data_IF_065073785139
#
_entry.id   IF_065073785139
#
_cell.length_a   1.000
_cell.length_b   1.000
_cell.length_c   1.000
_cell.angle_alpha   90.00
_cell.angle_beta   90.00
_cell.angle_gamma   90.00
#
_symmetry.space_group_name_H-M   'P 1'
#
loop_
_entity.id
_entity.type
_entity.pdbx_description
1 polymer ?
#
# COMPACT_ATOMS: atom_id res chain seq x y z
N UNK A 1 71.84 -5.08 11.14
CA UNK A 1 72.66 -5.41 9.89
C UNK A 1 71.23 -6.09 9.22
N UNK A 2 70.71 -4.94 7.98
CA UNK A 2 69.70 -5.55 7.04
C UNK A 2 69.93 -7.04 6.14
N UNK A 3 69.56 -8.08 6.65
CA UNK A 3 69.69 -9.16 5.92
C UNK A 3 69.12 -8.75 4.18
N UNK A 4 69.95 -8.29 3.10
CA UNK A 4 69.29 -8.21 1.89
C UNK A 4 68.80 -9.90 1.69
N UNK A 5 67.33 -9.95 1.58
CA UNK A 5 66.55 -11.40 1.21
C UNK A 5 66.87 -11.44 -0.21
N UNK A 6 67.15 -12.11 -0.47
CA UNK A 6 67.22 -12.48 -2.54
C UNK A 6 66.04 -12.64 -2.83
N UNK A 7 65.40 -11.68 -3.79
CA UNK A 7 63.74 -11.97 -4.58
C UNK A 7 63.61 -13.55 -5.07
N UNK A 8 64.60 -14.59 -5.22
CA UNK A 8 64.54 -15.22 -5.81
C UNK A 8 64.16 -16.44 -5.28
N UNK A 9 64.90 -16.78 -4.11
CA UNK A 9 64.81 -18.11 -3.43
C UNK A 9 64.22 -17.54 -1.73
N UNK A 10 63.41 -19.04 -1.88
CA UNK A 10 62.98 -19.07 -0.39
C UNK A 10 63.72 -19.27 0.62
N UNK A 11 63.42 -18.21 1.44
CA UNK A 11 64.65 -17.89 3.18
C UNK A 11 64.39 -19.50 3.56
N UNK A 12 63.31 -20.16 3.38
CA UNK A 12 63.58 -21.22 4.21
C UNK A 12 64.10 -22.36 3.79
N UNK A 13 63.58 -22.57 2.68
CA UNK A 13 64.21 -24.01 2.09
C UNK A 13 65.06 -23.70 0.62
N UNK A 14 65.47 -22.40 -0.11
CA UNK A 14 66.30 -22.09 -0.99
C UNK A 14 65.92 -22.38 -2.12
N UNK A 15 64.70 -22.48 -2.31
CA UNK A 15 64.04 -23.11 -3.84
C UNK A 15 63.84 -21.75 -4.41
N UNK A 16 63.82 -22.08 -5.73
CA UNK A 16 63.56 -20.95 -6.81
C UNK A 16 61.85 -20.79 -6.82
N UNK A 17 61.63 -19.21 -6.50
CA UNK A 17 59.96 -19.10 -6.17
C UNK A 17 59.53 -18.22 -7.59
N UNK A 18 58.88 -18.14 -8.62
CA UNK A 18 58.67 -17.72 -9.49
C UNK A 18 57.91 -16.53 -9.20
N UNK A 19 56.70 -16.12 -8.41
CA UNK A 19 56.09 -15.40 -7.54
C UNK A 19 55.81 -15.38 -6.35
N UNK A 20 56.34 -14.17 -4.97
CA UNK A 20 56.23 -14.32 -4.01
C UNK A 20 54.53 -14.37 -3.58
N UNK A 21 53.23 -13.99 -4.59
CA UNK A 21 52.19 -14.14 -4.68
C UNK A 21 51.67 -15.66 -4.08
N UNK A 22 52.76 -16.97 -4.75
CA UNK A 22 51.69 -18.37 -4.60
C UNK A 22 52.77 -18.66 -3.17
N UNK A 23 52.18 -19.80 -2.60
CA UNK A 23 52.85 -20.57 -1.61
C UNK A 23 54.00 -21.09 -2.15
N UNK A 24 55.43 -21.42 -1.36
CA UNK A 24 56.45 -21.90 -1.52
C UNK A 24 56.13 -23.37 -2.33
N UNK A 25 56.38 -24.11 -3.16
CA UNK A 25 56.02 -25.64 -3.23
C UNK A 25 56.87 -26.36 -2.62
N UNK A 26 58.35 -26.23 -2.21
CA UNK A 26 59.15 -27.07 -1.63
C UNK A 26 58.60 -27.21 -0.04
N UNK A 27 58.32 -25.96 0.81
CA UNK A 27 58.03 -25.87 2.02
C UNK A 27 56.63 -25.92 2.43
N UNK A 28 55.83 -25.71 1.49
CA UNK A 28 54.70 -25.13 1.87
C UNK A 28 54.20 -23.71 2.54
N UNK A 29 55.20 -23.02 3.05
CA UNK A 29 54.98 -21.85 3.90
C UNK A 29 55.09 -20.13 2.51
N UNK A 30 54.15 -19.64 3.90
CA UNK A 30 54.13 -18.30 3.13
C UNK A 30 55.23 -17.47 3.44
N UNK A 31 55.92 -16.58 3.00
CA UNK A 31 57.26 -15.85 3.22
C UNK A 31 56.56 -14.53 3.99
N UNK A 32 56.35 -14.70 5.33
CA UNK A 32 55.72 -13.60 5.94
C UNK A 32 56.87 -12.39 6.08
N UNK A 33 58.29 -12.60 5.80
CA UNK A 33 59.08 -11.37 5.95
C UNK A 33 58.86 -10.10 4.61
N UNK A 34 58.48 -11.04 3.59
CA UNK A 34 58.63 -9.83 2.22
C UNK A 34 57.59 -9.31 1.75
N UNK A 35 57.25 -8.38 1.79
CA UNK A 35 55.92 -7.12 1.77
C UNK A 35 54.93 -8.12 1.10
N UNK A 36 55.40 -8.92 -0.46
CA UNK A 36 54.10 -9.92 -0.85
C UNK A 36 53.59 -10.72 0.02
N UNK A 37 54.34 -11.20 0.80
CA UNK A 37 53.39 -12.06 2.28
C UNK A 37 52.41 -11.27 2.79
N UNK A 38 52.78 -10.14 3.48
CA UNK A 38 52.15 -9.54 4.18
C UNK A 38 51.11 -9.06 3.16
N UNK A 39 50.97 -8.75 2.31
CA UNK A 39 50.01 -8.36 1.23
C UNK A 39 48.45 -9.35 1.32
N UNK A 40 49.02 -10.58 1.00
CA UNK A 40 48.23 -12.02 1.13
C UNK A 40 47.62 -11.97 2.30
N UNK A 41 48.40 -11.90 3.07
CA UNK A 41 47.63 -12.12 4.93
C UNK A 41 47.00 -11.13 5.56
N UNK A 42 47.17 -9.64 4.79
CA UNK A 42 46.38 -8.43 4.91
C UNK A 42 44.64 -8.74 4.19
N UNK A 43 44.78 -9.02 2.59
CA UNK A 43 43.65 -9.82 2.25
C UNK A 43 42.53 -11.09 2.81
N UNK A 44 43.65 -12.04 3.22
CA UNK A 44 42.79 -13.19 3.94
C UNK A 44 42.07 -12.37 5.11
N UNK A 45 42.75 -11.57 6.23
CA UNK A 45 42.25 -11.25 7.13
C UNK A 45 40.85 -9.94 6.96
N UNK A 46 41.06 -9.32 5.65
CA UNK A 46 39.99 -8.37 5.62
C UNK A 46 38.64 -9.31 4.67
N UNK A 47 38.82 -10.66 4.23
CA UNK A 47 37.76 -11.44 3.79
C UNK A 47 37.20 -12.44 5.10
N UNK A 48 38.07 -12.54 6.01
CA UNK A 48 37.62 -12.98 7.20
C UNK A 48 36.43 -11.94 8.14
N UNK A 49 37.26 -10.69 8.26
CA UNK A 49 35.69 -9.82 8.98
C UNK A 49 34.58 -9.47 7.99
N UNK A 50 34.94 -9.67 6.81
CA UNK A 50 33.45 -9.75 6.27
C UNK A 50 32.56 -10.93 6.17
N UNK A 51 33.03 -11.82 6.27
CA UNK A 51 32.06 -12.99 6.67
C UNK A 51 31.27 -12.99 8.13
N UNK A 52 31.95 -12.89 9.32
CA UNK A 52 31.96 -12.92 10.49
C UNK A 52 30.62 -11.11 10.60
N UNK A 53 31.08 -10.31 9.95
CA UNK A 53 29.99 -9.09 10.12
C UNK A 53 29.15 -8.90 9.14
N UNK A 54 29.20 -9.64 7.92
CA UNK A 54 27.76 -9.59 7.27
C UNK A 54 26.79 -10.96 7.75
N UNK A 55 27.04 -11.56 8.71
CA UNK A 55 26.32 -12.76 9.45
C UNK A 55 25.54 -12.07 10.65
N UNK A 56 26.29 -11.30 11.60
CA UNK A 56 25.38 -10.57 12.03
C UNK A 56 24.12 -9.42 11.32
N UNK A 57 24.61 -8.54 10.83
CA UNK A 57 23.85 -8.00 10.08
C UNK A 57 22.69 -8.39 9.32
N UNK A 58 23.07 -9.44 8.33
CA UNK A 58 21.59 -10.07 8.33
C UNK A 58 21.10 -10.85 9.30
N UNK A 59 21.28 -11.11 10.76
CA UNK A 59 20.89 -11.92 11.67
C UNK A 59 19.77 -10.90 12.55
N UNK A 60 20.06 -9.66 12.65
CA UNK A 60 19.23 -8.59 12.98
C UNK A 60 18.84 -7.87 12.25
N UNK A 61 18.68 -7.70 11.12
CA UNK A 61 17.64 -7.52 9.80
C UNK A 61 16.59 -8.84 9.53
N UNK A 62 16.70 -9.66 10.06
CA UNK A 62 15.57 -11.32 9.82
C UNK A 62 15.24 -10.95 11.47
N UNK A 63 15.83 -10.52 12.62
CA UNK A 63 14.80 -10.57 13.61
C UNK A 63 14.12 -9.34 13.55
N UNK A 64 14.70 -8.20 13.15
CA UNK A 64 13.76 -6.73 13.10
C UNK A 64 12.60 -7.34 12.36
N UNK A 65 12.57 -8.16 11.11
CA UNK A 65 11.56 -8.43 10.31
C UNK A 65 10.54 -9.22 10.95
N UNK A 66 10.96 -10.38 11.38
CA UNK A 66 10.65 -11.38 12.16
C UNK A 66 9.61 -10.46 13.23
N UNK A 67 10.22 -9.58 13.74
CA UNK A 67 9.35 -8.81 15.30
C UNK A 67 8.39 -7.77 14.21
N UNK A 68 8.57 -7.16 13.11
CA UNK A 68 7.69 -6.74 12.73
C UNK A 68 6.25 -7.63 11.86
N UNK A 69 6.59 -8.89 11.75
CA UNK A 69 5.60 -9.85 11.05
C UNK A 69 4.96 -10.53 12.19
N UNK A 70 5.98 -10.78 13.24
CA UNK A 70 4.93 -11.19 14.99
C UNK A 70 3.88 -10.42 15.26
N UNK A 71 5.02 -9.19 15.96
CA UNK A 71 4.57 -7.96 16.82
C UNK A 71 3.01 -7.76 16.05
N UNK A 72 3.24 -7.38 14.41
CA UNK A 72 1.76 -7.13 14.17
C UNK A 72 0.55 -7.62 14.26
N UNK A 73 0.67 -9.35 15.04
CA UNK A 73 -0.24 -9.57 15.58
C UNK A 73 -0.71 -9.69 16.60
N UNK A 74 0.51 -8.54 18.03
CA UNK A 74 -0.30 -9.17 19.26
C UNK A 74 -0.28 -7.52 20.01
N UNK A 75 -0.16 -6.36 19.28
CA UNK A 75 -0.48 -5.26 19.49
C UNK A 75 -1.31 -4.73 19.01
N UNK A 76 -1.97 -5.23 17.63
CA UNK A 76 -3.45 -4.94 17.00
C UNK A 76 -4.55 -4.84 17.67
N UNK A 77 -5.13 -6.14 18.86
CA UNK A 77 -6.08 -5.86 20.01
C UNK A 77 -6.29 -4.59 20.45
N UNK A 78 -5.20 -3.90 20.42
CA UNK A 78 -5.44 -2.36 21.09
C UNK A 78 -6.12 -1.12 20.29
N UNK A 79 -7.13 -1.34 18.83
CA UNK A 79 -6.91 -0.25 17.87
C UNK A 79 -8.64 -0.34 18.03
N UNK A 80 -9.17 -1.25 18.97
CA UNK A 80 -11.09 -1.81 18.47
C UNK A 80 -11.10 -1.95 20.11
N UNK A 81 -11.42 -0.88 21.11
CA UNK A 81 -12.43 -1.03 22.21
C UNK A 81 -13.34 -1.91 21.90
N UNK A 82 -14.10 -2.29 21.01
CA UNK A 82 -15.10 -3.24 20.78
C UNK A 82 -15.07 -4.57 19.88
N UNK A 83 -14.28 -5.32 19.92
CA UNK A 83 -14.10 -6.38 18.84
C UNK A 83 -15.58 -7.36 18.59
N UNK A 84 -16.09 -7.04 19.18
CA UNK A 84 -17.64 -7.45 19.34
C UNK A 84 -18.53 -6.93 18.13
N UNK A 85 -18.56 -5.64 18.22
CA UNK A 85 -19.28 -4.95 17.30
C UNK A 85 -18.96 -4.98 16.06
N UNK A 86 -17.93 -4.97 15.90
CA UNK A 86 -16.90 -5.54 14.86
C UNK A 86 -17.74 -6.43 13.78
N UNK A 87 -17.55 -7.81 14.59
CA UNK A 87 -17.84 -8.89 14.36
C UNK A 87 -19.09 -9.16 13.82
N UNK A 88 -19.94 -8.40 14.83
CA UNK A 88 -21.73 -8.32 14.65
C UNK A 88 -21.96 -7.17 13.06
N UNK A 89 -21.05 -5.98 12.52
CA UNK A 89 -21.66 -5.44 11.68
C UNK A 89 -20.83 -6.67 10.38
N UNK A 90 -19.86 -7.58 10.54
CA UNK A 90 -19.28 -7.96 9.63
C UNK A 90 -20.65 -9.23 9.30
N UNK A 91 -21.07 -9.17 9.86
CA UNK A 91 -22.24 -10.56 9.83
C UNK A 91 -23.65 -10.38 9.35
N UNK A 92 -23.48 -9.02 10.07
CA UNK A 92 -24.88 -8.37 9.52
C UNK A 92 -24.52 -7.72 7.69
N UNK A 93 -23.26 -7.77 7.45
CA UNK A 93 -23.15 -7.09 5.83
C UNK A 93 -23.25 -8.29 4.93
N UNK A 94 -22.95 -9.20 5.79
CA UNK A 94 -22.46 -11.11 5.26
C UNK A 94 -24.21 -11.69 4.82
N UNK A 95 -24.70 -11.52 5.92
CA UNK A 95 -26.37 -11.74 5.58
C UNK A 95 -26.89 -10.65 5.01
N UNK A 96 -26.61 -9.25 5.01
CA UNK A 96 -27.65 -8.73 4.22
C UNK A 96 -27.58 -8.84 2.38
N UNK A 97 -26.33 -9.28 2.45
CA UNK A 97 -25.78 -9.27 0.77
C UNK A 97 -25.59 -10.16 0.19
N UNK A 98 -25.46 -11.67 1.03
CA UNK A 98 -24.88 -13.06 0.88
C UNK A 98 -26.55 -13.69 0.27
N UNK A 99 -27.86 -13.07 1.28
CA UNK A 99 -29.51 -13.62 1.18
C UNK A 99 -30.59 -12.76 0.36
N UNK A 100 -30.10 -13.58 -1.15
CA UNK A 100 -30.83 -13.00 -1.90
C UNK A 100 -32.47 -12.73 -1.68
N UNK A 101 -32.97 -13.62 -0.31
CA UNK A 101 -34.49 -13.85 -0.20
C UNK A 101 -34.97 -13.15 1.16
N UNK A 102 -34.33 -12.62 1.51
CA UNK A 102 -34.44 -11.60 3.00
C UNK A 102 -35.78 -11.19 2.76
N UNK A 103 -36.50 -11.27 3.52
CA UNK A 103 -38.08 -10.62 3.87
C UNK A 103 -37.39 -9.48 3.95
N UNK A 104 -38.61 -8.37 3.76
CA UNK A 104 -38.37 -6.89 3.78
C UNK A 104 -38.56 -6.39 4.90
N UNK A 105 -39.34 -7.13 6.40
CA UNK A 105 -38.87 -6.65 7.43
C UNK A 105 -38.06 -7.81 8.09
N UNK A 106 -37.22 -8.96 7.64
CA UNK A 106 -35.91 -8.87 8.54
C UNK A 106 -35.06 -7.88 8.04
N UNK A 107 -34.72 -7.08 6.92
CA UNK A 107 -34.25 -6.38 6.16
C UNK A 107 -34.55 -5.02 7.46
N UNK A 108 -35.41 -4.41 7.04
CA UNK A 108 -35.37 -3.51 8.19
C UNK A 108 -35.37 -3.44 9.46
N UNK A 109 -35.46 -4.82 10.19
CA UNK A 109 -35.11 -4.95 11.47
C UNK A 109 -33.36 -5.04 11.68
N UNK A 110 -32.27 -5.58 10.92
CA UNK A 110 -31.35 -5.56 10.76
C UNK A 110 -30.72 -4.07 10.80
N UNK A 111 -31.15 -3.28 9.17
CA UNK A 111 -31.05 -1.91 9.15
C UNK A 111 -31.12 -0.98 10.87
N UNK A 112 -31.84 -1.48 11.60
CA UNK A 112 -32.32 -1.02 12.57
C UNK A 112 -31.57 -1.32 13.55
N UNK A 113 -31.19 -2.26 13.80
CA UNK A 113 -29.92 -2.61 14.74
C UNK A 113 -28.38 -2.05 14.60
N UNK A 114 -28.02 -1.85 13.13
CA UNK A 114 -26.83 -1.33 12.66
C UNK A 114 -26.94 0.22 12.77
N UNK A 115 -28.02 0.98 12.72
CA UNK A 115 -28.02 2.42 13.52
C UNK A 115 -27.53 2.60 14.84
N UNK A 116 -27.63 1.71 15.27
CA UNK A 116 -27.43 2.01 16.79
C UNK A 116 -25.80 1.94 16.88
N UNK A 117 -25.23 1.45 15.82
CA UNK A 117 -23.75 1.93 15.95
C UNK A 117 -23.23 2.97 14.97
N UNK A 118 -23.62 4.16 14.92
CA UNK A 118 -23.45 5.19 14.28
C UNK A 118 -22.61 6.13 15.38
N UNK A 119 -23.96 6.03 16.46
CA UNK A 119 -23.14 6.74 18.09
C UNK A 119 -22.53 6.03 19.25
N UNK A 120 -21.64 5.36 18.77
CA UNK A 120 -20.41 4.98 19.72
C UNK A 120 -19.13 5.45 19.38
N UNK A 121 -18.99 5.49 20.69
CA UNK A 121 -17.54 6.32 21.08
C UNK A 121 -16.21 5.38 19.79
N UNK A 122 -16.21 4.62 19.67
CA UNK A 122 -15.35 3.78 18.42
C UNK A 122 -16.02 4.60 17.06
N UNK A 123 -15.65 5.55 16.11
CA UNK A 123 -15.26 6.30 14.91
C UNK A 123 -15.58 5.47 14.04
N UNK A 124 -14.68 4.24 14.16
CA UNK A 124 -14.59 3.04 13.28
C UNK A 124 -15.75 2.19 12.90
N UNK A 125 -16.20 1.78 13.85
CA UNK A 125 -17.21 1.12 14.63
C UNK A 125 -18.62 2.34 13.63
N UNK A 126 -18.75 3.13 13.98
CA UNK A 126 -19.86 4.05 13.18
C UNK A 126 -19.42 4.76 11.94
N UNK A 127 -18.10 4.60 11.20
CA UNK A 127 -18.29 4.45 9.81
C UNK A 127 -18.10 3.48 9.18
N UNK A 128 -18.31 2.31 9.91
CA UNK A 128 -18.15 0.89 9.53
C UNK A 128 -20.26 0.88 9.35
N UNK A 129 -20.61 1.40 9.86
CA UNK A 129 -22.09 1.19 10.09
C UNK A 129 -22.65 1.88 9.45
N UNK A 130 -22.10 3.32 8.88
CA UNK A 130 -22.36 4.45 8.27
C UNK A 130 -22.11 3.64 6.76
N UNK A 131 -21.37 3.16 6.35
CA UNK A 131 -20.89 2.53 4.85
C UNK A 131 -21.48 1.64 4.86
N UNK A 132 -22.49 0.39 5.57
CA UNK A 132 -23.34 -0.77 5.74
C UNK A 132 -24.50 -0.08 5.22
N UNK A 133 -25.40 0.84 6.18
CA UNK A 133 -26.23 1.27 5.37
C UNK A 133 -26.69 2.16 4.32
N UNK A 134 -25.62 2.64 3.52
CA UNK A 134 -25.34 3.59 2.79
C UNK A 134 -25.42 2.25 1.09
N UNK A 135 -25.14 0.95 1.84
CA UNK A 135 -24.51 0.23 0.74
C UNK A 135 -25.90 -0.25 0.19
N UNK A 136 -26.49 -0.31 1.78
CA UNK A 136 -27.79 -0.80 1.60
C UNK A 136 -29.05 0.09 1.16
N UNK A 137 -28.37 1.35 0.69
CA UNK A 137 -29.27 2.43 0.15
C UNK A 137 -30.32 2.99 1.67
N UNK A 138 -29.99 3.12 2.34
CA UNK A 138 -30.67 3.53 3.63
C UNK A 138 -30.14 5.09 4.39
N UNK A 139 -30.42 5.98 4.07
CA UNK A 139 -29.79 7.32 3.56
C UNK A 139 -29.86 7.31 5.18
N UNK A 140 -30.04 7.03 6.28
CA UNK A 140 -30.19 7.31 7.94
C UNK A 140 -28.14 7.87 8.64
N UNK A 141 -27.94 7.14 7.61
CA UNK A 141 -26.41 7.20 7.87
C UNK A 141 -26.22 8.92 7.53
N UNK A 142 -26.80 9.77 6.32
CA UNK A 142 -26.09 11.08 5.86
C UNK A 142 -26.34 11.83 7.44
N UNK A 143 -27.08 11.92 8.12
CA UNK A 143 -27.47 13.17 9.19
C UNK A 143 -26.13 13.04 10.33
N UNK A 144 -25.89 11.66 10.26
CA UNK A 144 -24.71 11.47 11.43
C UNK A 144 -23.54 11.72 10.53
N UNK A 145 -23.31 11.47 9.25
CA UNK A 145 -21.61 11.98 8.59
C UNK A 145 -21.71 13.18 8.06
N UNK A 146 -22.78 14.08 8.47
CA UNK A 146 -22.51 15.58 8.05
C UNK A 146 -22.21 15.93 9.65
N UNK A 147 -22.97 15.42 10.88
CA UNK A 147 -22.63 16.07 12.25
C UNK A 147 -21.20 15.63 12.64
N UNK A 148 -20.04 15.05 11.45
CA UNK A 148 -18.85 14.79 11.57
C UNK A 148 -18.25 15.65 10.68
N UNK A 149 -18.24 16.19 9.92
CA UNK A 149 -17.35 17.02 8.63
C UNK A 149 -16.41 18.04 9.83
N UNK A 150 -16.80 18.75 10.47
CA UNK A 150 -16.61 19.68 11.66
C UNK A 150 -16.07 18.96 12.81
N UNK A 151 -15.42 17.81 13.01
CA UNK A 151 -15.35 16.87 14.09
C UNK A 151 -13.65 17.14 14.59
N UNK A 152 -13.15 17.74 15.21
CA UNK A 152 -12.17 18.10 16.47
C UNK A 152 -11.29 17.15 15.35
N UNK A 153 -11.05 15.78 15.32
CA UNK A 153 -9.88 15.21 14.45
C UNK A 153 -10.42 15.07 13.39
N UNK A 154 -9.15 15.83 12.45
CA UNK A 154 -9.14 16.08 11.11
C UNK A 154 -9.11 14.71 10.41
N UNK A 155 -9.38 13.57 10.69
CA UNK A 155 -9.11 12.41 10.13
C UNK A 155 -10.28 11.59 9.91
N UNK A 156 -11.49 11.77 11.03
CA UNK A 156 -12.73 12.01 11.06
C UNK A 156 -13.38 12.55 10.19
N UNK A 157 -13.30 13.94 9.87
CA UNK A 157 -13.41 15.28 9.21
C UNK A 157 -13.53 14.82 7.63
N UNK A 158 -12.26 13.73 6.97
CA UNK A 158 -11.95 13.91 6.34
C UNK A 158 -12.57 12.51 5.64
N UNK A 159 -12.55 11.44 6.92
CA UNK A 159 -13.40 10.28 6.55
C UNK A 159 -14.82 10.69 5.87
N UNK A 160 -15.72 11.28 6.85
CA UNK A 160 -16.90 11.60 6.50
C UNK A 160 -17.33 12.55 5.00
N UNK A 161 -16.71 13.22 4.77
CA UNK A 161 -16.54 14.07 3.49
C UNK A 161 -16.50 12.69 2.52
N UNK A 162 -15.43 12.11 2.83
CA UNK A 162 -15.03 11.06 1.56
C UNK A 162 -16.17 10.02 1.35
N UNK A 163 -17.19 9.61 2.15
CA UNK A 163 -17.81 9.02 2.43
C UNK A 163 -19.16 9.62 2.18
N UNK A 164 -19.80 10.67 2.01
CA UNK A 164 -20.35 11.61 1.48
C UNK A 164 -20.78 12.41 0.09
N UNK A 165 -19.18 12.30 -0.31
CA UNK A 165 -19.02 12.58 -1.36
C UNK A 165 -18.99 11.40 -2.52
N UNK A 166 -19.06 10.22 -2.26
CA UNK A 166 -19.37 8.72 -2.86
C UNK A 166 -20.81 8.61 -2.60
N UNK A 167 -21.53 8.80 -1.70
CA UNK A 167 -23.10 8.71 -1.89
C UNK A 167 -23.51 9.33 -2.68
N UNK A 168 -23.20 10.78 -2.26
CA UNK A 168 -24.32 11.51 -3.46
C UNK A 168 -22.97 11.92 -4.76
N UNK A 169 -22.31 11.62 -4.71
CA UNK A 169 -21.87 12.40 -6.07
C UNK A 169 -21.06 13.79 -6.11
N UNK A 170 -21.64 14.39 -5.36
CA UNK A 170 -21.36 15.79 -4.83
C UNK A 170 -19.98 16.57 -3.94
N UNK A 171 -19.27 17.20 -3.90
CA UNK A 171 -18.73 17.66 -2.87
C UNK A 171 -18.93 18.98 -2.43
N UNK A 172 -19.32 19.36 -1.08
CA UNK A 172 -19.46 20.79 -0.62
C UNK A 172 -18.05 21.18 0.50
N UNK A 173 -16.89 20.39 0.18
CA UNK A 173 -15.85 20.75 1.21
C UNK A 173 -16.14 20.43 2.68
N UNK A 174 -15.87 21.29 3.66
CA UNK A 174 -16.32 21.44 4.90
C UNK A 174 -17.54 22.32 4.81
N UNK A 175 -18.03 22.36 4.19
CA UNK A 175 -19.34 23.47 4.42
C UNK A 175 -20.59 22.56 4.62
N UNK A 176 -21.07 22.54 6.10
CA UNK A 176 -21.93 21.33 6.70
C UNK A 176 -23.09 22.26 6.27
N UNK A 177 -23.65 23.21 6.14
CA UNK A 177 -24.80 24.08 6.06
C UNK A 177 -25.13 23.50 4.29
N UNK A 178 -24.00 23.57 3.77
CA UNK A 178 -24.56 23.40 2.26
C UNK A 178 -24.59 21.71 2.24
N UNK A 179 -24.09 20.81 3.24
CA UNK A 179 -24.59 19.58 3.37
C UNK A 179 -25.60 19.41 3.88
N UNK A 180 -26.30 20.01 4.86
CA UNK A 180 -27.68 20.07 5.43
C UNK A 180 -28.66 20.62 4.50
N UNK A 181 -28.07 21.58 3.85
CA UNK A 181 -29.40 21.90 2.89
C UNK A 181 -29.08 21.25 1.19
N UNK A 182 -28.39 20.35 1.29
CA UNK A 182 -27.71 19.22 0.05
C UNK A 182 -29.08 18.19 0.18
N UNK A 183 -28.98 17.44 1.91
CA UNK A 183 -29.59 16.12 2.67
C UNK A 183 -31.07 16.83 2.35
N UNK A 184 -31.73 17.93 2.91
CA UNK A 184 -32.74 18.25 2.79
C UNK A 184 -33.54 18.77 1.37
N UNK A 185 -32.97 18.72 0.03
CA UNK A 185 -33.21 18.54 -1.11
C UNK A 185 -33.34 17.09 -1.50
N UNK A 186 -32.94 16.34 -1.03
CA UNK A 186 -32.78 14.69 -1.30
C UNK A 186 -32.95 13.69 -0.53
N UNK A 187 -33.86 14.19 0.14
CA UNK A 187 -34.43 13.18 1.09
C UNK A 187 -35.27 11.87 0.18
N UNK A 188 -35.18 10.89 0.61
CA UNK A 188 -35.89 9.88 -0.38
C UNK A 188 -35.21 9.23 -1.45
N UNK A 189 -34.33 10.15 -2.17
CA UNK A 189 -33.95 9.98 -3.58
C UNK A 189 -33.00 8.77 -3.00
N UNK A 190 -32.94 8.14 -4.62
CA UNK A 190 -31.88 6.88 -4.67
C UNK A 190 -30.28 7.75 -4.36
N UNK A 191 -29.30 6.86 -3.19
CA UNK A 191 -28.31 7.61 -3.42
C UNK A 191 -27.40 6.77 -5.04
N UNK A 192 -26.41 7.86 -5.14
CA UNK A 192 -24.89 6.25 -5.79
C UNK A 192 -25.09 5.52 -5.29
N UNK A 193 -24.82 4.04 -6.08
CA UNK A 193 -24.47 2.62 -5.81
C UNK A 193 -23.41 2.64 -5.24
N UNK A 194 -23.42 2.64 -4.02
CA UNK A 194 -21.59 2.66 -3.25
C UNK A 194 -21.02 1.37 -3.52
N UNK A 195 -20.32 1.54 -4.98
CA UNK A 195 -19.59 0.44 -5.13
C UNK A 195 -18.40 -0.02 -4.29
N UNK A 196 -18.32 -1.49 -3.77
CA UNK A 196 -17.52 -1.33 -2.36
C UNK A 196 -16.33 -1.36 -2.71
N UNK A 197 -16.06 0.08 -1.08
CA UNK A 197 -15.36 0.77 -0.88
C UNK A 197 -14.53 -0.51 -0.30
N UNK A 198 -13.57 -1.57 -0.82
CA UNK A 198 -13.09 -2.60 0.04
C UNK A 198 -12.57 -2.01 1.42
N UNK A 199 -12.81 -2.90 2.24
CA UNK A 199 -13.35 -3.12 3.68
C UNK A 199 -11.68 -2.49 3.45
N UNK A 200 -10.52 -3.06 2.61
CA UNK A 200 -8.96 -2.95 3.00
C UNK A 200 -8.22 -1.36 2.67
N UNK A 201 -9.63 -0.20 2.40
CA UNK A 201 -8.92 0.92 3.13
C UNK A 201 -8.75 1.11 4.83
N UNK A 202 -9.87 0.49 5.45
CA UNK A 202 -9.58 0.40 6.42
C UNK A 202 -8.75 -1.31 6.92
N UNK A 203 -8.66 -2.30 6.08
CA UNK A 203 -7.64 -3.35 6.22
C UNK A 203 -6.05 -2.98 5.93
N UNK A 204 -5.57 -1.82 5.59
CA UNK A 204 -4.44 -0.94 5.45
C UNK A 204 -3.74 -0.86 7.09
N UNK A 205 -4.62 -0.63 7.59
CA UNK A 205 -4.74 -0.21 8.99
C UNK A 205 -5.67 -1.24 10.10
N UNK A 206 -6.06 -2.87 9.34
CA UNK A 206 -6.76 -3.91 10.15
C UNK A 206 -7.08 -4.86 9.56
N UNK A 207 -6.03 -5.70 9.89
CA UNK A 207 -5.79 -7.32 9.08
C UNK A 207 -6.70 -8.19 9.55
N UNK A 208 -7.99 -8.06 9.73
CA UNK A 208 -8.69 -9.22 9.54
C UNK A 208 -9.88 -9.60 8.43
N UNK A 209 -8.54 -10.56 7.72
CA UNK A 209 -9.17 -11.30 6.77
C UNK A 209 -8.78 -13.24 7.20
N UNK A 210 -9.57 -13.99 7.25
CA UNK A 210 -8.68 -15.49 7.23
C UNK A 210 -8.66 -15.95 6.19
N UNK A 211 -7.60 -16.31 5.69
CA UNK A 211 -6.78 -16.85 4.63
C UNK A 211 -7.97 -17.76 3.42
N UNK A 212 -8.12 -16.86 2.70
CA UNK A 212 -8.74 -18.39 1.89
C UNK A 212 -8.28 -19.14 1.41
N UNK A 213 -8.53 -20.45 1.33
CA UNK A 213 -7.78 -21.48 0.59
C UNK A 213 -7.43 -21.31 -0.66
N UNK A 214 -5.86 -21.59 -1.38
CA UNK A 214 -5.67 -21.44 -2.39
C UNK A 214 -7.01 -22.21 -3.03
N UNK A 215 -7.63 -21.60 -3.97
CA UNK A 215 -8.31 -21.84 -5.57
C UNK A 215 -7.03 -22.49 -6.31
N UNK A 216 -7.09 -23.28 -6.54
CA UNK A 216 -6.31 -24.26 -7.51
C UNK A 216 -7.19 -23.60 -8.65
N UNK A 217 -6.20 -23.50 -9.36
CA UNK A 217 -6.42 -22.82 -10.92
C UNK A 217 -6.45 -24.69 -11.52
N UNK A 218 -7.52 -24.45 -12.97
CA UNK A 218 -7.48 -25.77 -13.86
C UNK A 218 -5.92 -25.76 -14.46
N UNK A 219 -5.79 -26.61 -14.58
CA UNK A 219 -4.71 -26.86 -15.96
C UNK A 219 -5.35 -26.32 -17.04
N UNK A 220 -4.41 -25.49 -17.74
CA UNK A 220 -4.53 -24.85 -19.17
C UNK A 220 -3.85 -25.49 -20.05
N UNK A 221 -4.46 -26.47 -20.54
CA UNK A 221 -4.05 -27.12 -21.93
C UNK A 221 -3.22 -26.33 -23.22
N UNK A 222 -2.42 -27.14 -23.52
CA UNK A 222 -1.64 -26.38 -25.32
C UNK A 222 -1.87 -25.66 -25.98
N UNK A 223 -1.56 -24.45 -26.36
CA UNK A 223 -1.60 -24.05 -27.32
C UNK A 223 -0.41 -23.10 -27.93
N UNK A 224 0.81 -23.68 -28.24
CA UNK A 224 2.00 -22.72 -28.40
C UNK A 224 1.63 -22.30 -29.84
N UNK A 225 1.85 -20.71 -29.70
CA UNK A 225 1.51 -19.59 -30.71
C UNK A 225 2.77 -18.42 -31.03
N UNK A 226 3.74 -18.62 -31.66
CA UNK A 226 4.87 -17.89 -31.30
C UNK A 226 4.85 -16.23 -31.18
N UNK A 227 4.91 -15.62 -30.35
CA UNK A 227 4.78 -14.46 -30.12
C UNK A 227 6.44 -13.87 -29.96
N UNK A 228 6.82 -13.34 -30.97
CA UNK A 228 7.53 -12.63 -31.04
C UNK A 228 8.73 -11.59 -29.86
N UNK A 229 9.25 -11.65 -29.38
CA UNK A 229 9.25 -10.64 -27.95
C UNK A 229 9.21 -9.11 -28.34
N UNK A 230 8.30 -8.22 -27.87
CA UNK A 230 8.17 -6.83 -27.48
C UNK A 230 9.36 -6.43 -27.19
N UNK A 231 9.91 -5.44 -27.51
CA UNK A 231 11.46 -4.75 -27.64
C UNK A 231 10.29 -3.76 -26.47
N UNK A 232 11.44 -3.32 -25.32
CA UNK A 232 10.97 -2.21 -24.36
C UNK A 232 10.79 -0.92 -25.16
N UNK A 233 11.35 -0.63 -26.21
CA UNK A 233 11.24 0.69 -27.14
C UNK A 233 9.46 0.53 -27.42
N UNK A 234 9.21 -0.39 -28.05
CA UNK A 234 7.82 -0.75 -27.89
C UNK A 234 6.15 -0.34 -27.10
N UNK A 235 6.98 -0.49 -25.60
CA UNK A 235 6.35 -0.46 -24.88
C UNK A 235 6.29 1.27 -24.09
N UNK A 236 7.09 2.17 -24.77
CA UNK A 236 7.90 3.27 -24.05
C UNK A 236 6.81 3.95 -25.38
N UNK A 237 6.71 3.82 -26.70
CA UNK A 237 5.89 4.37 -27.70
C UNK A 237 4.20 3.93 -27.75
N UNK A 238 4.14 3.24 -27.15
CA UNK A 238 2.80 3.04 -26.39
C UNK A 238 2.06 4.14 -25.42
N UNK A 239 3.24 4.40 -24.34
CA UNK A 239 3.40 4.74 -23.39
C UNK A 239 2.61 6.30 -23.55
N UNK A 240 3.67 6.71 -24.80
CA UNK A 240 3.24 7.96 -25.33
C UNK A 240 1.85 8.80 -26.04
N UNK A 241 1.51 7.81 -26.90
CA UNK A 241 0.39 7.86 -27.25
C UNK A 241 -0.57 7.91 -26.80
N UNK A 242 -1.14 6.76 -25.68
CA UNK A 242 -2.08 7.13 -24.47
C UNK A 242 -1.52 8.31 -23.84
N UNK A 243 -0.80 8.57 -23.75
CA UNK A 243 -0.77 10.03 -22.70
C UNK A 243 -0.89 11.08 -23.93
N UNK A 244 -0.96 11.47 -25.16
CA UNK A 244 -1.16 11.79 -26.28
C UNK A 244 -2.77 12.38 -26.48
N UNK A 245 -3.17 10.98 -26.39
CA UNK A 245 -4.86 10.63 -26.46
C UNK A 245 -5.66 11.25 -25.49
N UNK A 246 -5.16 11.24 -24.02
CA UNK A 246 -5.11 11.42 -22.85
C UNK A 246 -5.40 13.18 -22.78
N UNK A 247 -4.43 13.94 -23.12
CA UNK A 247 -4.36 15.52 -22.99
C UNK A 247 -5.07 16.08 -24.12
N UNK A 248 -5.22 15.34 -25.59
CA UNK A 248 -6.29 16.10 -26.26
C UNK A 248 -7.53 16.03 -26.04
N UNK A 249 -8.17 15.19 -25.09
CA UNK A 249 -9.58 14.93 -24.37
C UNK A 249 -9.58 16.17 -23.36
N UNK A 250 -8.42 16.48 -22.70
CA UNK A 250 -8.98 17.36 -21.66
C UNK A 250 -8.58 19.11 -22.07
N UNK A 251 -8.39 19.12 -22.74
CA UNK A 251 -8.29 20.59 -23.43
C UNK A 251 -9.45 20.67 -24.85
N UNK A 252 -10.10 20.01 -24.97
CA UNK A 252 -11.45 19.70 -26.30
C UNK A 252 -12.90 20.17 -25.77
N UNK A 253 -12.64 21.08 -24.48
CA UNK A 253 -14.35 21.63 -23.51
C UNK A 253 -14.06 22.75 -23.20
N UNK A 254 -14.47 24.27 -24.15
CA UNK A 254 -14.82 25.10 -23.37
C UNK A 254 -14.36 26.41 -23.85
N UNK A 255 -14.99 27.10 -24.88
CA UNK A 255 -15.48 28.70 -25.00
C UNK A 255 -14.31 29.32 -26.02
N UNK A 256 -15.19 29.16 -27.80
CA UNK A 256 -14.85 30.47 -28.22
C UNK A 256 -14.77 31.85 -27.04
N UNK A 257 -13.65 32.53 -27.22
CA UNK A 257 -13.78 33.55 -26.90
C UNK A 257 -13.74 34.73 -27.77
N UNK A 258 -14.75 35.47 -27.98
CA UNK A 258 -15.47 36.84 -28.87
C UNK A 258 -14.41 37.83 -28.25
N UNK A 259 -13.63 38.20 -29.04
CA UNK A 259 -12.33 39.30 -28.20
C UNK A 259 -13.05 40.92 -28.54
N UNK A 260 -14.56 41.12 -29.49
CA UNK A 260 -15.16 41.57 -30.04
C UNK A 260 -16.57 42.48 -29.17
N UNK A 261 -16.49 42.11 -27.77
CA UNK A 261 -17.19 42.65 -26.59
C UNK A 261 -16.72 43.37 -25.82
N UNK A 262 -15.65 44.02 -25.76
CA UNK A 262 -15.77 44.75 -25.04
C UNK A 262 -15.51 46.49 -25.83
N UNK A 263 -16.81 47.03 -25.74
CA UNK A 263 -17.13 48.24 -26.07
C UNK A 263 -17.25 48.95 -24.54
N UNK A 264 -16.00 49.81 -24.61
CA UNK A 264 -16.59 50.95 -23.20
C UNK A 264 -17.10 52.06 -23.54
N UNK A 265 -18.56 52.09 -23.66
CA UNK A 265 -18.62 53.64 -23.76
C UNK A 265 -17.66 54.69 -22.41
N UNK A 266 -18.06 55.84 -23.19
CA UNK A 266 -17.10 56.35 -22.50
C UNK A 266 -17.64 57.83 -21.93
N UNK A 267 -18.35 57.68 -20.51
CA UNK A 267 -18.47 58.46 -19.82
C UNK A 267 -18.05 60.19 -20.33
N UNK A 268 -19.10 60.82 -20.66
CA UNK A 268 -19.38 62.17 -21.24
C UNK A 268 -20.40 62.83 -21.24
#
# INVERSE_FOLDING_TARGET
MNKIVDERHCPNCGHGVMNWSMVCPGCNQVPLDTPAGRKIIQGRRRQAMFQSTGFWVGLFVAAVLALMLYGASSTFHVFFKSPRAAKQLQAYHEQLFSEPALSSETRAKMLNRVVKYLNREDYMIGFSAATLLLQANDQRAIPWLISLIDDSNSTIAVYAQAILLKASGESFGTDRARWESWWKAHQGEALRPMEWWPVNMVSTFCPLQPLAPSLTLPEESTAQEATKPIQQQDVMELGKEFLKTRMTRLVGGGGVYDPSSMIMDPMG
#
